data_IF_752470082080
#
_entry.id   IF_752470082080
#
_cell.length_a   1.000
_cell.length_b   1.000
_cell.length_c   1.000
_cell.angle_alpha   90.00
_cell.angle_beta   90.00
_cell.angle_gamma   90.00
#
_symmetry.space_group_name_H-M   'P 1'
#
loop_
_entity.id
_entity.type
_entity.pdbx_description
1 polymer ?
#
# COMPACT_ATOMS: atom_id res chain seq x y z
N UNK A 1 -35.66 2.90 -4.55
CA UNK A 1 -34.75 3.79 -4.87
C UNK A 1 -33.56 2.65 -5.55
N UNK A 2 -33.35 4.28 -6.95
CA UNK A 2 -32.75 3.73 -7.96
C UNK A 2 -31.59 3.07 -7.80
N UNK A 3 -31.59 1.78 -7.92
CA UNK A 3 -29.54 1.43 -7.98
C UNK A 3 -29.33 1.91 -9.47
N UNK A 4 -28.86 2.42 -9.30
CA UNK A 4 -28.03 3.16 -10.90
C UNK A 4 -26.86 1.60 -10.63
N UNK A 5 -26.91 0.60 -11.71
CA UNK A 5 -26.46 -0.08 -11.82
C UNK A 5 -24.91 -0.24 -10.90
N UNK A 6 -24.53 -0.45 -10.25
CA UNK A 6 -22.97 -0.43 -9.65
C UNK A 6 -21.80 -0.55 -10.62
N UNK A 7 -21.19 0.08 -11.52
CA UNK A 7 -20.34 -0.37 -12.58
C UNK A 7 -19.32 -1.19 -11.72
N UNK A 8 -19.67 -2.40 -11.58
CA UNK A 8 -18.43 -3.15 -10.89
C UNK A 8 -17.22 -3.57 -12.04
N UNK A 9 -17.35 -4.04 -12.83
CA UNK A 9 -16.69 -4.20 -14.59
C UNK A 9 -16.21 -5.40 -14.28
N UNK A 10 -15.60 -6.19 -15.37
CA UNK A 10 -15.15 -7.48 -15.44
C UNK A 10 -13.40 -7.86 -14.91
N UNK A 11 -12.88 -6.36 -14.61
CA UNK A 11 -11.40 -7.01 -14.07
C UNK A 11 -10.78 -6.79 -13.00
N UNK A 12 -11.21 -6.13 -11.98
CA UNK A 12 -11.11 -6.28 -10.70
C UNK A 12 -11.96 -7.09 -9.95
N UNK A 13 -11.63 -8.48 -10.01
CA UNK A 13 -12.68 -9.61 -9.69
C UNK A 13 -12.24 -10.61 -9.18
N UNK A 14 -12.44 -11.64 -8.05
CA UNK A 14 -11.47 -12.43 -7.60
C UNK A 14 -11.77 -13.68 -9.02
N UNK A 15 -12.54 -13.84 -9.80
CA UNK A 15 -12.62 -14.79 -11.05
C UNK A 15 -11.32 -14.46 -12.13
N UNK A 16 -10.84 -13.95 -11.55
CA UNK A 16 -9.48 -13.10 -12.42
C UNK A 16 -9.88 -13.18 -13.97
N UNK A 17 -8.30 -12.68 -14.34
CA UNK A 17 -7.96 -12.59 -15.85
C UNK A 17 -7.44 -14.09 -16.72
N UNK A 18 -7.73 -14.41 -17.62
CA UNK A 18 -7.06 -15.10 -18.60
C UNK A 18 -5.86 -14.16 -19.22
N UNK A 19 -4.74 -15.69 -19.41
CA UNK A 19 -3.61 -14.50 -20.34
C UNK A 19 -4.18 -14.24 -21.31
N UNK A 20 -4.96 -14.83 -22.38
CA UNK A 20 -5.53 -14.09 -23.25
C UNK A 20 -6.10 -12.38 -23.32
N UNK A 21 -6.11 -12.24 -21.99
CA UNK A 21 -7.16 -10.79 -21.37
C UNK A 21 -5.69 -9.84 -21.24
N UNK A 22 -4.81 -10.53 -20.82
CA UNK A 22 -3.20 -9.73 -20.86
C UNK A 22 -2.67 -8.97 -21.58
N UNK A 23 -2.21 -8.00 -21.60
CA UNK A 23 -1.53 -7.09 -23.18
C UNK A 23 -0.45 -8.39 -23.56
N UNK A 24 -0.17 -8.49 -24.35
CA UNK A 24 0.60 -9.41 -25.62
C UNK A 24 1.88 -8.93 -24.86
N UNK A 25 2.76 -9.84 -24.14
CA UNK A 25 4.36 -10.18 -23.79
C UNK A 25 5.12 -8.67 -24.81
N UNK A 26 5.17 -8.17 -26.16
CA UNK A 26 5.21 -7.86 -27.42
C UNK A 26 4.56 -6.14 -26.91
N UNK A 27 3.72 -6.06 -26.33
CA UNK A 27 2.83 -4.66 -26.32
C UNK A 27 3.45 -3.30 -26.03
N UNK A 28 3.17 -2.54 -26.67
CA UNK A 28 4.09 -0.91 -26.68
C UNK A 28 3.47 -0.60 -25.50
N UNK A 29 3.91 0.66 -25.07
CA UNK A 29 3.42 1.93 -24.62
C UNK A 29 2.15 2.24 -24.78
N UNK A 30 1.67 2.36 -25.79
CA UNK A 30 0.22 2.70 -26.34
C UNK A 30 -0.68 1.74 -26.58
N UNK A 31 -0.38 0.58 -26.16
CA UNK A 31 -1.19 -0.73 -26.66
C UNK A 31 -1.59 -0.63 -24.78
N UNK A 32 -0.46 -0.71 -23.90
CA UNK A 32 -1.06 -0.69 -22.72
C UNK A 32 -1.68 0.18 -21.78
N UNK A 33 -2.00 1.27 -22.26
CA UNK A 33 -2.97 2.61 -21.83
C UNK A 33 -4.31 2.32 -21.69
N UNK A 34 -4.58 1.64 -23.06
CA UNK A 34 -6.37 1.12 -22.45
C UNK A 34 -7.05 0.29 -21.51
N UNK A 35 -5.52 -0.57 -21.65
CA UNK A 35 -5.64 -1.50 -20.31
C UNK A 35 -6.08 -1.00 -18.93
N UNK A 36 -4.76 -0.59 -18.51
CA UNK A 36 -4.07 0.29 -17.46
C UNK A 36 -5.91 1.26 -17.22
N UNK A 37 -6.36 2.31 -18.25
CA UNK A 37 -7.14 3.35 -18.01
C UNK A 37 -8.25 1.54 -17.15
N UNK A 38 -8.67 0.63 -18.02
CA UNK A 38 -9.60 -0.14 -17.78
C UNK A 38 -9.63 -0.52 -15.93
N UNK A 39 -8.54 -0.53 -15.77
CA UNK A 39 -8.31 -1.11 -14.40
C UNK A 39 -8.21 -0.48 -13.27
N UNK A 40 -7.85 1.10 -13.77
CA UNK A 40 -8.08 2.11 -12.92
C UNK A 40 -9.95 2.77 -12.66
N UNK A 41 -10.24 2.78 -13.87
CA UNK A 41 -11.78 2.60 -13.78
C UNK A 41 -12.57 1.81 -12.65
N UNK A 42 -12.25 0.65 -12.23
CA UNK A 42 -12.92 -0.07 -11.42
C UNK A 42 -12.33 0.00 -10.30
N UNK A 43 -10.41 -0.25 -10.05
CA UNK A 43 -10.07 -0.19 -8.89
C UNK A 43 -10.00 1.34 -7.79
N UNK A 44 -9.83 3.00 -8.57
CA UNK A 44 -10.31 3.98 -8.44
C UNK A 44 -10.89 4.10 -7.57
N UNK A 45 -12.48 3.93 -7.94
CA UNK A 45 -13.89 4.35 -7.11
C UNK A 45 -14.12 2.88 -6.19
N UNK A 46 -13.63 1.81 -6.41
CA UNK A 46 -14.33 0.57 -5.73
C UNK A 46 -13.47 1.31 -4.13
N UNK A 47 -12.03 1.43 -4.18
CA UNK A 47 -11.39 1.74 -2.73
C UNK A 47 -11.26 3.18 -2.30
N UNK A 48 -11.93 3.77 -3.23
CA UNK A 48 -12.47 5.37 -2.86
C UNK A 48 -13.61 5.20 -1.94
N UNK A 49 -14.73 3.90 -2.12
CA UNK A 49 -16.06 4.13 -1.50
C UNK A 49 -15.74 3.90 0.00
N UNK A 50 -13.94 3.06 0.73
CA UNK A 50 -14.41 3.06 1.89
C UNK A 50 -13.24 4.51 2.41
N UNK A 51 -12.88 5.30 1.77
CA UNK A 51 -12.76 6.44 2.46
C UNK A 51 -12.75 7.54 1.39
N UNK A 52 -14.00 8.55 1.24
CA UNK A 52 -13.68 9.03 0.15
C UNK A 52 -13.03 10.31 0.18
N UNK A 53 -12.68 11.10 -0.73
CA UNK A 53 -11.76 12.54 -1.27
C UNK A 53 -12.30 13.61 -0.44
N UNK A 54 -13.66 13.71 -0.73
CA UNK A 54 -14.75 14.66 -0.33
C UNK A 54 -15.49 14.41 1.16
N UNK A 55 -15.03 13.41 1.78
CA UNK A 55 -15.45 12.96 3.08
C UNK A 55 -16.69 12.23 3.39
N UNK A 56 -17.42 11.81 1.94
CA UNK A 56 -18.72 12.01 2.56
C UNK A 56 -19.00 10.11 2.30
N UNK A 57 -19.59 10.00 3.41
CA UNK A 57 -19.63 9.04 3.93
C UNK A 57 -20.21 7.70 3.33
N UNK A 58 -19.80 6.78 2.80
CA UNK A 58 -20.68 5.86 1.85
C UNK A 58 -20.84 4.28 2.62
N UNK A 59 -21.74 4.54 3.66
CA UNK A 59 -21.80 3.19 4.78
C UNK A 59 -22.54 2.18 4.71
N UNK A 60 -22.87 2.42 3.54
CA UNK A 60 -24.03 1.12 2.52
C UNK A 60 -23.34 0.19 1.80
N UNK A 61 -22.17 0.60 1.22
CA UNK A 61 -20.95 -0.28 0.45
C UNK A 61 -19.83 -0.43 1.28
N UNK A 62 -18.79 -0.14 2.20
CA UNK A 62 -18.75 -0.92 3.01
C UNK A 62 -18.83 -1.64 4.68
N UNK A 63 -19.08 -2.40 5.29
CA UNK A 63 -19.69 -2.59 6.56
C UNK A 63 -18.57 -2.70 7.58
N UNK A 64 -18.56 -1.53 8.62
CA UNK A 64 -17.52 -1.40 9.70
C UNK A 64 -17.60 -2.93 10.57
N UNK A 65 -16.28 -3.56 11.00
CA UNK A 65 -16.36 -4.60 11.48
C UNK A 65 -15.53 -4.15 12.86
N UNK A 66 -15.11 -3.28 12.91
CA UNK A 66 -14.42 -2.64 14.04
C UNK A 66 -13.28 -2.33 14.12
N UNK A 67 -11.79 -2.09 15.29
CA UNK A 67 -11.03 -2.24 14.98
C UNK A 67 -9.89 -2.35 15.92
N UNK A 68 -8.38 -2.87 15.46
CA UNK A 68 -7.05 -3.48 16.18
C UNK A 68 -6.18 -2.56 16.54
N UNK A 69 -5.44 -3.21 17.34
CA UNK A 69 -4.15 -1.97 17.70
C UNK A 69 -2.88 -3.33 17.68
N UNK A 70 -2.20 -3.08 17.23
CA UNK A 70 -0.45 -3.95 17.38
C UNK A 70 0.11 -3.40 18.20
N UNK A 71 1.48 -3.69 18.70
CA UNK A 71 2.49 -3.24 19.96
C UNK A 71 3.29 -2.94 18.78
N UNK A 72 3.13 -3.37 17.59
CA UNK A 72 4.10 -2.62 16.36
C UNK A 72 4.10 -1.84 15.11
N UNK A 73 2.61 -1.18 15.70
CA UNK A 73 1.85 -0.06 15.19
C UNK A 73 1.16 1.18 16.21
N UNK A 74 2.04 2.46 15.72
CA UNK A 74 1.16 3.20 16.50
C UNK A 74 -0.19 3.74 16.13
N UNK A 75 -0.57 3.37 15.04
CA UNK A 75 -1.84 3.80 14.69
C UNK A 75 -2.64 2.64 14.61
N UNK A 76 -4.07 2.79 14.84
CA UNK A 76 -5.19 1.62 15.15
C UNK A 76 -5.36 1.40 13.71
N UNK A 77 -5.93 0.06 13.53
CA UNK A 77 -6.02 -0.47 12.15
C UNK A 77 -7.50 -0.57 11.78
N UNK A 78 -8.30 0.11 10.88
CA UNK A 78 -9.88 0.33 11.45
C UNK A 78 -10.27 -0.76 10.04
N UNK A 79 -11.19 -1.66 10.30
CA UNK A 79 -11.43 -3.02 9.86
C UNK A 79 -12.96 -3.01 9.11
N UNK A 80 -12.96 -3.48 8.13
CA UNK A 80 -14.68 -3.14 6.82
C UNK A 80 -14.48 -4.58 6.02
N UNK A 81 -16.06 -4.42 5.62
CA UNK A 81 -16.28 -5.73 4.89
C UNK A 81 -17.15 -5.34 4.01
N UNK A 82 -17.21 -5.89 2.91
CA UNK A 82 -18.28 -5.80 1.76
C UNK A 82 -18.50 -6.62 0.80
N UNK A 83 -19.72 -6.96 0.46
CA UNK A 83 -20.08 -8.60 0.23
C UNK A 83 -20.80 -7.90 -1.41
N UNK A 84 -20.07 -8.35 -2.33
CA UNK A 84 -20.43 -8.56 -3.78
C UNK A 84 -21.77 -9.40 -4.05
N UNK A 85 -22.99 -9.50 -4.62
CA UNK A 85 -23.53 -10.55 -4.27
C UNK A 85 -23.66 -11.46 -5.70
N UNK A 86 -23.54 -12.93 -5.60
CA UNK A 86 -23.47 -13.49 -6.63
C UNK A 86 -24.76 -12.92 -7.70
N UNK A 87 -25.41 -12.23 -7.96
CA UNK A 87 -26.66 -11.99 -8.67
C UNK A 87 -25.85 -11.11 -9.71
N UNK A 88 -25.01 -9.98 -8.61
CA UNK A 88 -24.22 -9.09 -9.41
C UNK A 88 -23.10 -9.12 -10.21
N UNK A 89 -22.79 -10.42 -9.65
CA UNK A 89 -21.13 -10.49 -10.09
C UNK A 89 -21.72 -11.33 -11.18
N UNK A 90 -23.12 -12.03 -11.81
CA UNK A 90 -23.50 -13.03 -12.80
C UNK A 90 -23.62 -11.76 -13.92
N UNK A 91 -24.77 -11.44 -13.49
CA UNK A 91 -24.86 -9.94 -14.79
C UNK A 91 -23.81 -9.21 -15.35
N UNK A 92 -22.74 -8.50 -14.21
CA UNK A 92 -21.75 -8.15 -14.98
C UNK A 92 -20.63 -9.35 -15.51
N UNK A 93 -20.45 -10.59 -14.91
CA UNK A 93 -19.75 -11.65 -15.74
C UNK A 93 -20.80 -11.85 -17.31
N UNK A 94 -22.12 -11.79 -17.21
CA UNK A 94 -22.61 -12.35 -18.62
C UNK A 94 -22.41 -10.86 -19.65
N UNK A 95 -22.46 -9.83 -19.15
CA UNK A 95 -22.26 -8.22 -19.57
C UNK A 95 -20.84 -8.03 -20.37
N UNK A 96 -20.11 -8.80 -19.66
CA UNK A 96 -18.38 -9.16 -20.30
C UNK A 96 -18.23 -10.18 -20.83
N UNK A 97 -19.46 -11.20 -21.27
CA UNK A 97 -19.28 -12.48 -22.04
C UNK A 97 -18.05 -13.35 -21.66
N UNK A 98 -18.54 -13.70 -19.97
CA UNK A 98 -17.00 -14.27 -19.36
C UNK A 98 -17.21 -15.54 -19.66
N UNK A 99 -16.50 -16.57 -19.27
CA UNK A 99 -17.05 -18.13 -19.45
C UNK A 99 -17.68 -18.31 -18.18
N UNK A 100 -18.26 -19.28 -18.03
CA UNK A 100 -19.56 -19.63 -16.80
C UNK A 100 -19.73 -18.83 -16.02
N UNK A 101 -20.42 -17.54 -16.69
CA UNK A 101 -21.08 -16.65 -16.29
C UNK A 101 -22.63 -17.46 -15.61
N UNK A 102 -23.00 -18.44 -15.48
CA UNK A 102 -24.14 -18.55 -14.71
C UNK A 102 -23.96 -18.93 -13.07
N UNK A 103 -22.81 -19.15 -12.80
CA UNK A 103 -22.66 -20.04 -11.90
C UNK A 103 -21.43 -19.15 -10.44
N UNK A 104 -21.56 -17.57 -10.41
CA UNK A 104 -20.36 -17.17 -10.05
C UNK A 104 -21.01 -17.15 -8.46
N UNK A 105 -20.05 -17.02 -7.56
CA UNK A 105 -20.06 -17.40 -5.92
C UNK A 105 -20.47 -15.71 -5.95
N UNK A 106 -20.74 -15.46 -4.38
CA UNK A 106 -20.22 -14.22 -3.80
C UNK A 106 -19.22 -13.64 -3.34
N UNK A 107 -18.35 -12.80 -3.68
CA UNK A 107 -17.10 -11.94 -3.19
C UNK A 107 -17.66 -11.58 -1.97
N UNK A 108 -16.39 -11.71 -0.62
CA UNK A 108 -16.16 -11.12 0.30
C UNK A 108 -15.22 -10.68 0.34
N UNK A 109 -15.43 -8.87 0.53
CA UNK A 109 -14.01 -8.40 0.53
C UNK A 109 -13.94 -7.79 2.25
N UNK A 110 -12.52 -8.41 2.46
CA UNK A 110 -12.10 -7.77 3.56
C UNK A 110 -11.30 -6.27 3.86
N UNK A 111 -11.21 -5.57 4.11
CA UNK A 111 -10.54 -4.23 3.75
C UNK A 111 -10.22 -3.55 5.30
N UNK A 112 -8.40 -3.25 5.49
CA UNK A 112 -8.45 -2.84 6.50
C UNK A 112 -7.90 -1.05 5.99
N UNK A 113 -8.25 -0.08 6.96
CA UNK A 113 -7.28 1.01 6.77
C UNK A 113 -6.55 1.76 8.29
N UNK A 114 -5.55 2.47 8.16
CA UNK A 114 -4.79 2.97 8.83
C UNK A 114 -4.21 4.22 8.84
N UNK A 115 -3.90 5.02 9.50
CA UNK A 115 -3.12 6.36 9.43
C UNK A 115 -2.03 6.80 10.06
N UNK A 116 -1.23 7.12 9.52
CA UNK A 116 0.41 6.99 10.06
C UNK A 116 0.88 7.76 10.32
N UNK A 117 1.73 8.40 11.00
CA UNK A 117 2.65 9.62 10.74
C UNK A 117 3.61 9.67 9.75
N UNK A 118 4.16 10.28 9.01
CA UNK A 118 5.30 10.38 8.06
C UNK A 118 6.52 10.92 8.61
N UNK A 119 6.82 9.92 8.87
CA UNK A 119 8.30 9.52 9.52
C UNK A 119 8.82 8.53 9.62
N UNK A 120 10.49 8.29 9.64
CA UNK A 120 10.87 6.97 10.02
C UNK A 120 10.84 6.58 11.78
N UNK A 121 10.03 5.80 11.90
CA UNK A 121 10.00 5.24 13.72
C UNK A 121 9.32 4.36 14.13
N UNK A 122 9.84 3.80 15.18
CA UNK A 122 8.99 2.62 15.68
C UNK A 122 7.47 2.79 15.69
N UNK A 123 7.16 1.84 14.70
CA UNK A 123 5.30 1.38 14.40
C UNK A 123 4.78 3.09 13.67
N UNK A 124 5.68 3.35 12.93
CA UNK A 124 5.25 3.89 11.66
C UNK A 124 6.33 4.22 10.52
N UNK A 125 6.20 4.73 9.95
CA UNK A 125 7.27 4.70 8.56
C UNK A 125 6.49 5.83 7.50
N UNK A 126 8.15 6.53 6.89
CA UNK A 126 7.84 7.23 6.03
C UNK A 126 7.33 7.54 4.76
N UNK A 127 7.13 8.48 3.94
CA UNK A 127 6.48 8.01 2.79
C UNK A 127 7.47 7.05 1.59
N UNK A 128 8.41 7.68 1.80
CA UNK A 128 9.08 6.50 0.72
C UNK A 128 9.43 5.54 1.26
N UNK A 129 9.42 5.01 2.00
CA UNK A 129 9.01 3.52 2.70
C UNK A 129 8.09 2.87 1.97
N UNK A 130 6.69 3.73 2.24
CA UNK A 130 5.26 3.36 1.47
C UNK A 130 6.35 3.00 0.01
N UNK A 131 6.33 3.93 -0.16
CA UNK A 131 6.30 3.81 -1.98
C UNK A 131 7.48 3.13 -2.45
N UNK A 132 8.24 2.84 -1.54
CA UNK A 132 9.23 1.48 -1.73
C UNK A 132 9.19 0.46 -1.61
N UNK A 133 8.61 0.21 -0.77
CA UNK A 133 7.81 -1.61 -0.34
C UNK A 133 6.43 -1.84 -0.88
N UNK A 134 5.54 -0.74 -1.57
CA UNK A 134 4.19 -1.09 -1.57
C UNK A 134 4.35 -1.06 -3.23
N UNK A 135 4.78 0.11 -3.46
CA UNK A 135 4.19 0.60 -4.86
C UNK A 135 5.80 -0.09 -5.84
N UNK A 136 7.03 0.24 -5.38
CA UNK A 136 7.92 -0.21 -6.53
C UNK A 136 8.74 -1.67 -6.41
N UNK A 137 8.52 -2.35 -5.20
CA UNK A 137 9.49 -3.57 -4.93
C UNK A 137 8.67 -4.22 -4.45
N UNK A 138 7.04 -4.44 -4.55
CA UNK A 138 6.26 -4.57 -3.33
C UNK A 138 6.36 -6.45 -3.85
N UNK A 139 6.53 -7.03 -4.50
CA UNK A 139 6.18 -8.43 -4.27
C UNK A 139 8.01 -9.02 -3.12
N UNK A 140 8.97 -8.52 -3.79
CA UNK A 140 10.13 -8.28 -3.07
C UNK A 140 10.00 -8.03 -1.27
N UNK A 141 9.12 -6.87 -0.82
CA UNK A 141 9.08 -6.31 0.50
C UNK A 141 8.07 -7.31 1.01
N UNK A 142 6.93 -7.90 0.33
CA UNK A 142 5.93 -8.67 0.93
C UNK A 142 6.40 -10.09 1.34
N UNK A 143 7.61 -10.34 0.10
CA UNK A 143 8.32 -11.92 0.25
C UNK A 143 9.03 -11.52 1.58
N UNK A 144 9.68 -10.54 1.77
CA UNK A 144 10.20 -10.26 3.57
C UNK A 144 9.98 -9.74 4.83
N UNK A 145 8.49 -9.61 4.88
CA UNK A 145 7.91 -8.72 6.08
C UNK A 145 7.30 -10.00 5.62
N UNK A 146 6.69 -10.65 5.07
CA UNK A 146 5.86 -11.86 5.45
C UNK A 146 6.09 -13.36 5.74
N UNK A 147 5.97 -13.70 6.84
CA UNK A 147 6.45 -14.94 7.17
C UNK A 147 6.28 -16.68 6.40
N UNK A 148 5.47 -16.66 5.70
CA UNK A 148 4.87 -17.19 5.23
C UNK A 148 5.06 -17.75 3.32
N UNK A 149 5.44 -16.14 3.15
CA UNK A 149 5.96 -16.63 1.72
C UNK A 149 7.16 -17.20 1.42
N UNK A 150 7.18 -18.21 0.82
CA UNK A 150 8.56 -19.67 0.19
C UNK A 150 8.89 -18.88 -0.37
N UNK A 151 8.41 -18.01 -1.61
CA UNK A 151 9.02 -17.75 -2.70
C UNK A 151 8.03 -16.66 -3.75
N UNK A 152 8.95 -16.08 -4.25
CA UNK A 152 8.26 -15.18 -5.39
C UNK A 152 8.52 -15.47 -6.59
N UNK A 153 8.40 -15.18 -7.84
CA UNK A 153 9.08 -15.32 -9.34
C UNK A 153 8.17 -14.34 -10.17
N UNK A 154 8.37 -13.77 -11.07
CA UNK A 154 8.23 -12.88 -12.21
C UNK A 154 8.15 -13.44 -13.34
N UNK A 155 6.62 -13.89 -13.88
CA UNK A 155 6.76 -14.83 -14.92
C UNK A 155 6.49 -13.81 -16.15
N UNK A 156 5.82 -12.74 -16.07
CA UNK A 156 6.11 -11.77 -17.09
C UNK A 156 5.98 -10.14 -16.56
N UNK A 157 6.19 -9.22 -17.40
CA UNK A 157 6.67 -7.72 -17.01
C UNK A 157 7.01 -6.98 -18.22
N UNK A 158 6.35 -6.01 -18.32
CA UNK A 158 6.10 -5.02 -19.74
C UNK A 158 6.81 -4.12 -19.24
N UNK A 159 7.31 -3.23 -20.05
CA UNK A 159 8.00 -1.94 -20.40
C UNK A 159 6.76 -0.53 -20.12
N UNK A 160 6.46 0.19 -18.76
CA UNK A 160 5.50 1.02 -18.64
C UNK A 160 6.36 2.57 -18.66
N UNK A 161 7.27 2.71 -19.45
CA UNK A 161 7.98 4.00 -19.47
C UNK A 161 7.62 5.12 -20.24
N UNK A 162 7.19 6.41 -19.85
CA UNK A 162 6.52 7.08 -19.94
C UNK A 162 5.09 7.14 -20.53
N UNK A 163 4.49 6.00 -19.91
CA UNK A 163 3.07 6.16 -19.75
C UNK A 163 2.29 7.01 -18.88
N UNK A 164 1.76 7.77 -19.15
CA UNK A 164 0.40 8.92 -18.49
C UNK A 164 -0.83 8.72 -19.12
N UNK A 165 -1.92 8.52 -17.96
CA UNK A 165 -3.06 8.16 -18.30
C UNK A 165 -4.16 8.69 -17.18
N UNK A 166 -5.26 9.13 -17.32
CA UNK A 166 -5.76 9.91 -17.03
C UNK A 166 -7.52 9.32 -16.46
N UNK A 167 -7.37 9.58 -15.32
CA UNK A 167 -8.68 8.39 -14.42
C UNK A 167 -8.76 8.82 -13.47
N UNK A 168 -10.11 8.73 -12.65
CA UNK A 168 -10.79 9.13 -11.14
C UNK A 168 -9.93 10.59 -11.16
N UNK A 169 -10.62 11.62 -12.05
CA UNK A 169 -9.98 12.85 -11.97
C UNK A 169 -8.78 13.24 -11.52
N UNK A 170 -7.29 12.11 -11.78
CA UNK A 170 -5.95 12.00 -11.66
C UNK A 170 -5.08 12.22 -12.76
N UNK A 171 -4.21 12.62 -12.83
CA UNK A 171 -3.14 11.82 -14.13
C UNK A 171 -2.72 10.88 -13.43
N UNK A 172 -2.56 9.71 -13.95
CA UNK A 172 -1.55 8.31 -13.22
C UNK A 172 -0.11 8.15 -13.93
N UNK A 173 0.85 7.94 -13.25
CA UNK A 173 2.36 8.21 -14.19
C UNK A 173 3.14 6.69 -13.59
N UNK A 174 4.15 6.28 -14.00
CA UNK A 174 5.21 5.34 -13.19
C UNK A 174 4.73 4.34 -12.91
N UNK A 175 4.15 3.76 -14.06
CA UNK A 175 3.28 2.97 -13.87
C UNK A 175 4.47 1.27 -13.76
N UNK A 176 4.39 -0.21 -12.59
CA UNK A 176 4.63 -0.90 -13.21
C UNK A 176 3.35 -2.08 -13.34
N UNK A 177 3.81 -3.20 -13.86
CA UNK A 177 2.94 -4.02 -14.20
C UNK A 177 3.84 -5.21 -14.62
N UNK A 178 3.01 -6.32 -14.35
CA UNK A 178 4.18 -7.61 -14.25
C UNK A 178 3.19 -9.29 -13.56
N UNK A 179 3.30 -10.18 -13.42
CA UNK A 179 2.28 -11.08 -13.64
C UNK A 179 3.73 -12.08 -12.45
N UNK A 180 3.10 -12.23 -11.36
CA UNK A 180 3.76 -13.21 -10.09
C UNK A 180 3.59 -14.33 -10.02
N UNK A 181 4.35 -15.05 -9.14
CA UNK A 181 3.56 -16.90 -9.19
C UNK A 181 3.90 -15.91 -7.44
N UNK A 182 3.64 -15.77 -6.68
CA UNK A 182 3.63 -15.97 -4.98
C UNK A 182 3.58 -17.45 -4.04
N UNK A 183 4.02 -17.85 -3.64
CA UNK A 183 3.76 -19.77 -3.04
C UNK A 183 4.27 -19.42 -1.35
N UNK A 184 3.00 -19.46 -1.01
CA UNK A 184 2.82 -19.48 0.21
C UNK A 184 2.76 -21.15 1.02
N UNK A 185 3.62 -21.27 2.30
CA UNK A 185 3.59 -21.74 2.95
C UNK A 185 2.12 -21.98 4.06
N UNK A 186 1.19 -23.40 3.97
CA UNK A 186 0.10 -23.19 4.96
C UNK A 186 0.61 -24.51 5.63
N UNK A 187 0.48 -24.43 6.87
CA UNK A 187 0.84 -25.02 7.99
C UNK A 187 0.18 -26.71 7.87
N UNK A 188 0.77 -27.41 8.37
CA UNK A 188 0.55 -29.04 8.05
C UNK A 188 -1.17 -29.28 8.97
N UNK A 189 -2.22 -29.56 8.17
CA UNK A 189 -2.27 -30.57 7.49
C UNK A 189 -2.32 -30.09 5.78
N UNK A 190 -2.37 -28.70 5.15
CA UNK A 190 -2.79 -27.85 4.19
C UNK A 190 -1.50 -28.03 3.08
N UNK A 191 -1.89 -28.25 1.70
CA UNK A 191 -1.00 -27.94 0.95
C UNK A 191 -0.31 -26.62 0.86
N UNK A 192 0.64 -26.56 -0.10
CA UNK A 192 1.23 -24.81 -0.51
C UNK A 192 0.43 -24.15 -1.38
N UNK A 193 0.29 -23.25 -1.50
CA UNK A 193 -0.70 -22.19 -2.20
C UNK A 193 0.17 -21.36 -2.55
N UNK A 194 -0.09 -21.67 -4.37
CA UNK A 194 0.67 -20.61 -5.25
C UNK A 194 -0.91 -19.74 -5.49
N UNK A 195 -0.15 -18.45 -5.85
CA UNK A 195 -1.13 -17.39 -6.29
C UNK A 195 -0.44 -16.78 -7.70
N UNK A 196 -1.03 -16.81 -8.34
CA UNK A 196 -0.55 -16.36 -9.79
C UNK A 196 -1.36 -15.13 -9.97
N UNK A 197 -0.52 -13.43 -10.03
CA UNK A 197 -1.16 -12.66 -10.07
C UNK A 197 -0.63 -11.51 -10.86
N UNK A 198 -1.40 -10.75 -11.65
CA UNK A 198 -1.33 -9.50 -12.32
C UNK A 198 -1.28 -8.58 -10.84
N UNK A 199 -0.03 -8.04 -10.98
CA UNK A 199 0.20 -6.88 -10.04
C UNK A 199 0.76 -5.37 -10.51
N UNK A 200 -0.50 -4.57 -10.75
CA UNK A 200 -0.06 -3.35 -11.44
C UNK A 200 0.07 -1.95 -10.00
N UNK A 201 0.97 -1.08 -10.25
CA UNK A 201 1.27 -0.02 -9.41
C UNK A 201 1.59 1.38 -10.46
N UNK A 202 0.74 2.52 -9.90
CA UNK A 202 0.87 3.88 -10.23
C UNK A 202 0.88 5.08 -9.09
N UNK A 203 1.79 5.76 -9.85
CA UNK A 203 1.42 7.14 -8.87
C UNK A 203 1.00 7.94 -9.51
N UNK A 204 0.04 9.30 -8.93
CA UNK A 204 -0.64 10.44 -9.16
C UNK A 204 0.67 10.99 -9.40
N UNK A 205 0.94 11.53 -10.75
CA UNK A 205 0.89 13.16 -11.22
C UNK A 205 1.39 14.13 -10.38
N UNK A 206 1.99 15.05 -10.45
CA UNK A 206 1.93 16.24 -9.56
C UNK A 206 2.53 16.63 -8.32
N UNK A 207 1.14 17.10 -7.59
CA UNK A 207 1.26 17.94 -6.21
C UNK A 207 0.57 16.90 -5.38
N UNK A 208 0.08 15.73 -6.04
CA UNK A 208 -0.54 14.53 -4.69
C UNK A 208 0.36 13.32 -4.61
N UNK A 209 0.47 12.95 -3.59
CA UNK A 209 1.48 12.28 -2.97
C UNK A 209 0.20 11.40 -2.81
N UNK A 210 0.24 10.18 -3.87
CA UNK A 210 -0.86 9.11 -3.76
C UNK A 210 -0.25 8.34 -4.76
N UNK A 211 -0.40 6.88 -4.49
CA UNK A 211 -0.10 5.89 -5.55
C UNK A 211 -1.59 4.67 -5.33
N UNK A 212 -1.35 3.85 -6.01
CA UNK A 212 -2.08 2.70 -6.21
C UNK A 212 -1.48 1.32 -6.56
N UNK A 213 -2.06 0.54 -6.01
CA UNK A 213 -1.49 -1.05 -6.34
C UNK A 213 -2.98 -1.66 -6.24
N UNK A 214 -2.84 -2.62 -7.95
CA UNK A 214 -3.83 -3.45 -8.25
C UNK A 214 -3.33 -4.59 -8.29
N UNK A 215 -4.07 -5.72 -7.87
CA UNK A 215 -3.72 -7.36 -7.88
C UNK A 215 -4.88 -8.07 -8.34
N UNK A 216 -4.52 -8.86 -9.54
CA UNK A 216 -5.81 -9.66 -10.01
C UNK A 216 -5.33 -11.13 -10.52
N UNK A 217 -5.86 -12.05 -9.93
CA UNK A 217 -5.24 -12.98 -10.28
C UNK A 217 -5.74 -14.14 -12.05
N UNK A 218 -4.27 -14.67 -11.86
CA UNK A 218 -4.36 -14.86 -13.49
C UNK A 218 -4.59 -16.72 -13.30
N UNK A 219 -6.16 -16.69 -13.93
CA UNK A 219 -6.72 -18.02 -14.03
C UNK A 219 -6.27 -18.93 -14.15
N UNK A 220 -5.55 -19.36 -15.40
CA UNK A 220 -5.34 -20.00 -16.49
C UNK A 220 -3.85 -20.36 -16.78
N UNK A 221 -3.03 -19.34 -15.66
CA UNK A 221 -1.43 -19.26 -15.64
C UNK A 221 -0.80 -20.85 -15.95
N UNK A 222 -1.34 -21.91 -15.21
CA UNK A 222 -1.25 -23.12 -14.85
C UNK A 222 -1.21 -23.87 -16.46
N UNK A 223 -2.28 -23.45 -17.22
CA UNK A 223 -1.76 -23.93 -19.01
C UNK A 223 -1.43 -23.09 -19.58
N UNK A 224 -0.92 -22.00 -19.18
CA UNK A 224 0.26 -20.97 -19.94
C UNK A 224 1.69 -21.43 -19.81
N UNK A 225 1.97 -21.30 -21.00
CA UNK A 225 3.49 -21.24 -21.06
C UNK A 225 4.41 -20.61 -20.38
N UNK A 226 3.60 -19.69 -19.13
CA UNK A 226 4.41 -18.37 -18.58
C UNK A 226 4.73 -19.05 -16.67
N UNK A 227 3.52 -19.74 -17.02
CA UNK A 227 3.41 -20.91 -15.30
C UNK A 227 4.71 -21.47 -14.91
N UNK A 228 5.17 -21.35 -13.99
CA UNK A 228 6.13 -21.92 -13.17
C UNK A 228 5.99 -22.80 -12.09
N UNK A 229 5.46 -22.19 -10.66
CA UNK A 229 5.50 -22.08 -9.65
C UNK A 229 4.10 -23.37 -9.42
N UNK A 230 3.03 -22.88 -10.30
CA UNK A 230 1.73 -22.91 -10.72
C UNK A 230 1.67 -24.32 -10.72
N UNK A 231 2.83 -25.25 -11.31
CA UNK A 231 2.69 -26.48 -12.02
C UNK A 231 3.48 -27.10 -10.89
N UNK A 232 3.84 -26.91 -10.27
CA UNK A 232 4.64 -27.53 -9.23
C UNK A 232 3.61 -28.77 -8.41
N UNK A 233 4.39 -29.90 -8.32
CA UNK A 233 3.49 -31.25 -7.39
C UNK A 233 2.62 -30.64 -6.58
N UNK A 234 1.61 -30.95 -5.45
CA UNK A 234 1.37 -30.67 -4.48
C UNK A 234 0.87 -29.36 -3.77
N UNK A 235 1.06 -28.33 -4.97
CA UNK A 235 0.92 -27.27 -4.92
C UNK A 235 -0.71 -26.60 -4.90
N UNK A 236 -1.49 -26.03 -4.81
CA UNK A 236 -2.95 -25.48 -4.64
C UNK A 236 -3.12 -24.31 -5.33
N UNK A 237 -3.31 -23.97 -6.22
CA UNK A 237 -3.40 -22.43 -6.97
C UNK A 237 -4.81 -21.86 -6.04
N UNK A 238 -4.24 -20.82 -5.91
CA UNK A 238 -5.49 -20.08 -5.23
C UNK A 238 -5.36 -18.74 -5.70
N UNK A 239 -6.52 -17.65 -5.68
CA UNK A 239 -6.90 -16.46 -6.34
C UNK A 239 -6.69 -15.88 -5.33
N UNK A 240 -6.34 -14.15 -5.22
CA UNK A 240 -6.85 -13.04 -4.64
C UNK A 240 -6.57 -12.35 -5.37
N UNK A 241 -7.61 -10.64 -5.19
CA UNK A 241 -7.52 -9.91 -6.00
C UNK A 241 -7.97 -8.87 -4.87
N UNK A 242 -6.69 -7.55 -5.40
CA UNK A 242 -6.51 -6.24 -4.02
C UNK A 242 -6.50 -5.42 -4.98
N UNK A 243 -7.08 -4.23 -3.84
CA UNK A 243 -7.17 -2.69 -4.28
C UNK A 243 -6.75 -2.12 -3.75
N UNK A 244 -5.24 -1.60 -3.28
CA UNK A 244 -4.24 -0.66 -2.37
C UNK A 244 -4.40 0.64 -2.73
N UNK A 245 -4.35 1.74 -1.71
CA UNK A 245 -3.92 2.57 -1.70
C UNK A 245 -3.44 3.44 -0.71
N UNK A 246 -2.06 4.05 -1.39
CA UNK A 246 -1.79 4.76 -0.06
C UNK A 246 -1.53 6.55 -0.44
N UNK A 247 -1.96 7.00 0.52
CA UNK A 247 -2.32 9.03 0.56
C UNK A 247 -1.42 10.04 1.12
N UNK A 248 -1.33 10.53 1.14
CA UNK A 248 -0.56 11.92 1.94
C UNK A 248 -2.40 12.71 2.51
N UNK A 249 -2.64 12.39 3.74
CA UNK A 249 -3.46 13.29 4.17
C UNK A 249 -3.01 15.21 4.01
N UNK A 250 -4.23 16.12 4.16
CA UNK A 250 -3.68 17.33 4.18
C UNK A 250 -3.24 17.57 5.57
N UNK A 251 -3.11 17.17 6.67
CA UNK A 251 -2.63 16.72 8.07
C UNK A 251 -1.11 16.62 7.89
N UNK A 252 -0.92 16.10 6.64
CA UNK A 252 0.84 15.51 6.21
C UNK A 252 0.81 13.98 7.06
N UNK A 253 -0.24 13.30 7.93
CA UNK A 253 -0.26 11.97 7.65
C UNK A 253 -0.73 11.19 6.52
N UNK A 254 -0.28 9.57 6.50
CA UNK A 254 -0.13 9.09 5.37
C UNK A 254 -1.24 7.63 5.77
N UNK A 255 -2.49 8.29 4.77
CA UNK A 255 -3.20 6.82 5.19
C UNK A 255 -2.77 5.89 4.03
N UNK A 256 -3.60 4.63 5.03
CA UNK A 256 -2.90 3.10 3.83
C UNK A 256 -4.21 2.80 3.55
N UNK A 257 -4.99 2.39 2.95
CA UNK A 257 -6.42 1.19 2.79
C UNK A 257 -6.09 0.39 1.50
N UNK A 258 -6.46 -0.72 2.02
CA UNK A 258 -6.11 -2.45 1.31
C UNK A 258 -7.35 -2.91 1.53
N UNK A 259 -7.96 -3.42 0.34
CA UNK A 259 -9.42 -4.29 0.26
C UNK A 259 -8.92 -5.64 -0.76
N UNK A 260 -8.88 -7.11 0.21
CA UNK A 260 -9.16 -7.54 -0.84
C UNK A 260 -10.06 -9.04 -0.82
N UNK A 261 -10.66 -9.51 -1.86
CA UNK A 261 -10.78 -11.00 -1.71
C UNK A 261 -10.06 -11.42 -2.09
N UNK A 262 -10.64 -13.23 -1.16
CA UNK A 262 -9.51 -14.29 -1.52
C UNK A 262 -10.62 -15.71 -1.43
N UNK A 263 -10.02 -16.48 -2.55
CA UNK A 263 -10.24 -17.81 -2.28
C UNK A 263 -8.77 -18.97 -2.33
N UNK A 264 -8.54 -19.16 -1.37
CA UNK A 264 -7.87 -20.30 -1.02
C UNK A 264 -7.85 -21.73 -1.91
N UNK A 265 -8.44 -21.76 -2.21
CA UNK A 265 -9.20 -23.18 -2.52
C UNK A 265 -9.12 -24.30 -1.86
N UNK A 266 -9.69 -25.06 -2.28
CA UNK A 266 -10.10 -26.59 -1.83
C UNK A 266 -10.87 -26.68 -0.57
N UNK A 267 -11.54 -27.40 0.76
CA UNK A 267 -12.03 -27.46 1.14
C UNK A 267 -13.10 -26.79 2.33
N UNK A 268 -12.10 -25.80 2.82
CA UNK A 268 -13.01 -24.55 3.50
C UNK A 268 -14.09 -23.88 2.83
N UNK A 269 -15.28 -23.75 3.43
CA UNK A 269 -16.28 -22.80 3.09
C UNK A 269 -15.51 -21.25 3.31
N UNK A 270 -16.14 -20.74 2.41
CA UNK A 270 -15.93 -19.41 1.65
C UNK A 270 -15.94 -18.27 2.77
N UNK A 271 -17.35 -18.33 3.81
CA UNK A 271 -17.19 -17.81 5.09
C UNK A 271 -16.43 -18.02 6.03
N UNK A 272 -15.60 -19.07 6.22
CA UNK A 272 -14.51 -19.20 7.58
C UNK A 272 -12.97 -18.30 6.68
N UNK A 273 -12.68 -18.28 5.24
CA UNK A 273 -11.66 -17.94 4.64
C UNK A 273 -11.81 -16.58 4.64
N UNK A 274 -13.10 -15.59 4.45
CA UNK A 274 -13.04 -14.24 4.49
C UNK A 274 -12.58 -14.29 6.26
N UNK A 275 -13.60 -14.56 6.92
CA UNK A 275 -13.37 -14.36 8.59
C UNK A 275 -11.52 -14.20 8.98
N UNK A 276 -10.92 -15.42 8.37
CA UNK A 276 -9.71 -14.75 8.46
C UNK A 276 -8.66 -13.98 7.85
N UNK A 277 -9.20 -13.79 6.85
CA UNK A 277 -8.73 -12.73 6.18
C UNK A 277 -8.55 -11.56 6.54
N UNK A 278 -10.20 -11.02 6.75
CA UNK A 278 -9.87 -10.00 7.74
C UNK A 278 -9.13 -10.19 9.21
N UNK A 279 -8.92 -10.60 9.58
CA UNK A 279 -7.83 -10.72 10.50
C UNK A 279 -6.76 -11.14 10.29
N UNK A 280 -5.81 -11.49 8.61
CA UNK A 280 -4.60 -11.36 8.45
C UNK A 280 -4.37 -10.31 8.11
N UNK A 281 -5.40 -9.73 6.89
CA UNK A 281 -5.08 -8.24 6.42
C UNK A 281 -4.54 -7.14 7.61
N UNK A 282 -5.34 -7.04 8.44
CA UNK A 282 -4.96 -5.89 9.71
C UNK A 282 -3.75 -6.47 10.69
N UNK A 283 -3.00 -7.46 9.98
CA UNK A 283 -1.71 -7.71 10.89
C UNK A 283 -0.75 -7.70 9.58
N UNK A 284 -0.80 -7.70 8.48
CA UNK A 284 0.31 -7.19 7.92
C UNK A 284 0.79 -5.73 7.78
N UNK A 285 -0.16 -4.87 8.32
CA UNK A 285 0.31 -3.06 9.16
C UNK A 285 1.06 -3.82 9.99
N UNK A 286 0.86 -4.69 11.14
CA UNK A 286 2.03 -4.75 12.48
C UNK A 286 3.61 -5.28 11.35
N UNK A 287 3.21 -6.46 10.40
CA UNK A 287 4.15 -7.11 10.30
C UNK A 287 5.47 -6.33 9.74
N UNK A 288 4.92 -5.24 8.61
CA UNK A 288 5.43 -4.56 8.16
C UNK A 288 6.18 -3.41 8.45
N UNK A 289 5.57 -2.53 9.50
CA UNK A 289 5.77 -1.91 10.43
C UNK A 289 7.09 -2.02 11.83
N UNK A 290 6.75 -3.94 12.21
CA UNK A 290 7.98 -4.18 12.56
C UNK A 290 9.09 -4.92 11.89
N UNK A 291 8.87 -4.77 10.80
CA UNK A 291 9.95 -5.10 9.97
C UNK A 291 10.84 -4.03 9.25
N UNK A 292 10.30 -3.23 9.05
CA UNK A 292 10.89 -1.84 8.18
C UNK A 292 11.66 -1.33 9.87
N UNK A 293 11.10 -1.32 10.46
CA UNK A 293 11.70 -0.30 12.22
C UNK A 293 13.27 -1.74 12.17
N UNK A 294 13.18 -3.14 12.20
CA UNK A 294 14.41 -3.69 12.20
C UNK A 294 15.52 -3.77 11.29
N UNK A 295 14.88 -3.49 9.92
CA UNK A 295 15.65 -3.26 8.81
C UNK A 295 16.56 -1.47 8.70
N UNK A 296 15.63 -0.61 9.30
CA UNK A 296 16.43 0.68 10.16
C UNK A 296 17.58 0.46 10.74
N UNK A 297 17.26 -0.51 11.74
CA UNK A 297 18.11 -0.76 12.96
C UNK A 297 19.31 -1.87 12.78
N UNK A 298 19.13 -2.62 11.37
CA UNK A 298 20.56 -3.64 10.92
C UNK A 298 21.06 -2.96 9.69
N UNK A 299 20.38 -1.77 9.40
CA UNK A 299 21.55 -0.99 8.36
C UNK A 299 21.60 -1.14 7.14
N UNK A 300 20.75 -2.33 6.58
CA UNK A 300 20.02 -2.73 5.04
C UNK A 300 19.54 -1.74 4.20
N UNK A 301 19.86 -2.44 2.87
CA UNK A 301 19.52 -1.43 1.64
C UNK A 301 18.35 -1.03 2.00
N UNK A 302 17.66 -1.04 2.15
CA UNK A 302 16.10 -0.46 2.66
C UNK A 302 16.71 0.52 3.78
N UNK A 303 17.18 0.29 4.94
CA UNK A 303 17.73 1.26 5.35
C UNK A 303 18.63 2.28 5.57
N UNK A 304 19.38 1.87 4.27
CA UNK A 304 20.26 2.98 3.99
C UNK A 304 19.94 3.73 3.33
N UNK A 305 18.83 3.76 2.59
CA UNK A 305 18.71 4.68 1.80
C UNK A 305 17.35 5.41 2.43
N UNK A 306 16.46 5.20 3.33
CA UNK A 306 15.77 5.59 3.78
C UNK A 306 16.44 6.48 5.57
N UNK A 307 18.13 6.55 5.63
CA UNK A 307 18.82 7.12 6.26
C UNK A 307 19.28 9.01 5.71
N UNK A 308 18.10 9.25 4.83
CA UNK A 308 18.51 10.89 4.57
C UNK A 308 18.28 11.63 4.80
N UNK A 309 19.15 12.52 5.86
CA UNK A 309 19.26 13.02 6.74
C UNK A 309 17.86 14.54 6.89
N UNK A 310 17.02 14.47 7.83
CA UNK A 310 16.21 15.57 7.54
C UNK A 310 17.09 17.32 7.66
N UNK A 311 16.46 17.73 6.83
CA UNK A 311 17.68 18.74 6.01
C UNK A 311 16.24 20.06 6.98
N UNK A 312 16.88 20.36 8.09
CA UNK A 312 16.09 21.38 8.53
C UNK A 312 16.61 22.29 7.74
N UNK A 313 16.03 23.75 7.29
CA UNK A 313 16.53 24.72 6.42
C UNK A 313 17.78 25.29 6.80
N UNK A 314 18.59 25.66 6.17
CA UNK A 314 20.16 26.34 6.31
C UNK A 314 20.51 26.58 4.76
N UNK A 315 19.78 27.40 4.29
CA UNK A 315 20.62 28.46 2.69
C UNK A 315 21.63 29.06 3.13
N UNK A 316 22.41 28.19 2.58
CA UNK A 316 23.76 28.88 2.08
C UNK A 316 24.53 28.26 0.61
N UNK A 317 24.44 29.18 -0.67
CA UNK A 317 25.25 28.65 -1.86
C UNK A 317 26.49 29.32 -2.15
N UNK A 318 27.40 29.61 -2.65
CA UNK A 318 28.47 28.17 -2.95
C UNK A 318 29.87 28.57 -2.90
N UNK A 319 30.63 27.66 -2.86
CA UNK A 319 32.12 27.54 -3.01
C UNK A 319 33.00 26.47 -3.54
N UNK A 320 33.36 27.12 -4.55
CA UNK A 320 34.17 26.14 -5.83
C UNK A 320 35.11 25.46 -5.46
N UNK A 321 35.98 25.03 -5.10
CA UNK A 321 37.05 24.27 -5.11
C UNK A 321 37.81 24.44 -6.24
N UNK A 322 39.30 24.77 -6.29
CA UNK A 322 40.50 25.01 -7.04
C UNK A 322 41.26 24.21 -7.56
N UNK A 323 41.96 23.81 -8.30
CA UNK A 323 42.62 22.75 -9.08
C UNK A 323 44.15 23.63 -8.76
N UNK A 324 44.93 22.86 -8.47
CA UNK A 324 46.44 22.67 -8.28
C UNK A 324 46.52 22.64 -9.78
N UNK A 325 47.24 24.05 -10.11
CA UNK A 325 48.92 23.65 -10.31
C UNK A 325 49.60 24.81 -10.88
N UNK A 326 50.46 25.54 -9.99
CA UNK A 326 52.30 25.89 -10.71
C UNK A 326 52.28 27.58 -10.96
N UNK A 327 53.09 27.80 -10.03
CA UNK A 327 54.20 29.20 -10.51
C UNK A 327 54.05 30.38 -10.17
N UNK A 328 55.38 30.56 -9.43
CA UNK A 328 55.61 32.39 -9.21
C UNK A 328 55.30 33.02 -8.56
N UNK A 329 56.30 33.83 -7.82
CA UNK A 329 56.77 35.24 -7.12
C UNK A 329 56.12 35.45 -6.10
N UNK A 330 56.77 35.72 -4.89
CA UNK A 330 57.52 37.77 -4.17
C UNK A 330 56.22 37.83 -3.98
N UNK A 331 56.95 38.21 -2.49
CA UNK A 331 56.65 39.90 -1.85
C UNK A 331 55.24 40.02 -1.26
N UNK A 332 55.18 40.48 -0.21
CA UNK A 332 55.78 40.64 0.93
C UNK A 332 54.97 41.50 2.40
N UNK A 333 55.63 41.49 3.81
CA UNK A 333 54.75 42.51 4.35
C UNK A 333 53.42 42.16 5.30
N UNK A 334 53.65 42.39 6.38
CA UNK A 334 53.03 42.89 7.43
C UNK A 334 51.99 43.07 7.75
N UNK A 335 50.90 43.01 8.58
CA UNK A 335 51.49 43.02 9.65
C UNK A 335 50.09 43.08 10.96
N UNK A 336 49.94 43.18 11.65
CA UNK A 336 49.36 43.27 13.14
C UNK A 336 48.09 42.96 13.56
N UNK A 337 47.74 42.06 14.48
CA UNK A 337 47.29 42.53 15.90
C UNK A 337 45.83 43.31 15.81
N UNK A 338 44.98 42.81 16.74
CA UNK A 338 45.05 43.26 17.98
C UNK A 338 43.12 42.65 18.13
N UNK A 339 42.60 41.88 19.35
CA UNK A 339 42.62 42.00 21.10
C UNK A 339 41.38 41.81 21.62
N UNK A 340 40.82 41.32 22.39
CA UNK A 340 40.17 40.88 23.32
C UNK A 340 38.73 40.85 23.07
N UNK A 341 38.00 39.93 24.09
CA UNK A 341 38.12 39.71 25.76
C UNK A 341 37.00 40.08 26.02
N UNK A 342 35.99 39.00 26.50
CA UNK A 342 35.00 39.33 27.66
C UNK A 342 33.73 38.55 27.53
N UNK A 343 33.52 37.33 28.58
CA UNK A 343 33.71 36.61 29.62
C UNK A 343 31.96 37.31 30.18
N UNK A 344 31.09 35.46 30.23
CA UNK A 344 30.61 35.30 31.77
C UNK A 344 29.33 36.49 32.01
N UNK A 345 28.34 35.26 32.85
CA UNK A 345 27.96 34.38 33.70
C UNK A 345 26.48 33.99 33.68
N UNK A 346 25.56 33.02 33.78
CA UNK A 346 24.99 32.55 34.70
C UNK A 346 23.28 32.78 34.54
N UNK A 347 22.82 31.86 35.53
CA UNK A 347 21.76 31.56 36.26
C UNK A 347 20.17 31.71 36.58
N UNK A 348 19.65 30.83 36.66
CA UNK A 348 18.95 30.89 38.15
C UNK A 348 17.28 30.32 37.50
N UNK A 349 16.91 28.77 37.73
CA UNK A 349 15.83 28.52 38.61
C UNK A 349 14.07 28.83 38.73
N UNK A 350 13.75 27.98 38.97
CA UNK A 350 11.99 27.69 38.96
C UNK A 350 12.05 28.03 40.64
N UNK A 351 10.59 27.46 41.38
CA UNK A 351 10.39 26.64 41.69
C UNK A 351 8.95 26.54 41.83
N UNK A 352 7.93 25.16 42.20
CA UNK A 352 6.58 24.85 42.03
C UNK A 352 5.81 24.66 43.32
N UNK A 353 4.29 24.80 43.10
CA UNK A 353 3.66 24.13 44.12
C UNK A 353 2.27 24.59 44.65
N UNK A 354 1.19 24.14 44.27
CA UNK A 354 -0.16 24.22 45.19
C UNK A 354 -1.19 24.22 44.73
N UNK A 355 -1.73 23.11 45.56
CA UNK A 355 -3.09 22.54 45.23
C UNK A 355 -4.35 22.61 45.89
N UNK A 356 -5.47 21.89 45.73
CA UNK A 356 -6.67 21.96 46.63
C UNK A 356 -7.73 22.96 45.49
N UNK A 357 -9.30 22.18 45.84
CA UNK A 357 -9.86 20.69 46.41
C UNK A 357 -11.08 20.68 46.47
N UNK A 358 -12.41 19.81 46.25
CA UNK A 358 -14.00 20.29 46.66
C UNK A 358 -14.62 20.02 45.26
N UNK A 359 -15.64 19.60 45.31
CA UNK A 359 -16.76 18.47 45.89
C UNK A 359 -18.25 18.97 45.24
N UNK A 360 -19.16 17.72 45.31
CA UNK A 360 -20.62 17.80 45.25
C UNK A 360 -21.16 18.10 43.99
N UNK A 361 -21.93 16.59 43.39
CA UNK A 361 -23.24 15.77 43.87
C UNK A 361 -24.69 16.35 43.28
N UNK A 362 -25.25 15.41 43.23
CA UNK A 362 -26.66 15.66 42.70
C UNK A 362 -26.89 15.56 41.13
N UNK A 363 -27.15 14.30 41.23
CA UNK A 363 -28.81 13.35 40.70
C UNK A 363 -29.39 13.45 39.55
N UNK A 364 -29.85 12.78 38.79
CA UNK A 364 -30.90 12.35 38.07
C UNK A 364 -31.71 13.03 36.99
N UNK A 365 -32.02 12.17 35.38
CA UNK A 365 -32.91 12.90 34.68
C UNK A 365 -33.12 11.89 33.54
N UNK A 366 -33.68 10.27 33.95
CA UNK A 366 -34.33 9.66 32.93
C UNK A 366 -35.34 10.21 32.63
N UNK A 367 -35.29 10.19 31.36
CA UNK A 367 -37.01 10.02 30.47
C UNK A 367 -36.96 9.63 28.55
N UNK A 368 -37.69 8.57 28.48
CA UNK A 368 -37.76 7.99 27.06
C UNK A 368 -38.32 8.59 26.36
N UNK A 369 -38.18 8.13 25.01
CA UNK A 369 -39.16 8.40 23.87
C UNK A 369 -38.19 7.70 22.78
#
# INVERSE_FOLDING_TARGET
>A
MNTEDENLGPLVRLWGLRTEQLPAPSATTADLAPFLIAVLQEAVPFIDAVAPKDGTARPNEWKAKGTKTFPESTAPVELYERIVPAAELEKEAARNQLPNSSSVASETWACRRSIHKDRPGKGTAAWEEFVKCFKDDHVEAEKAFTPNVMEAREALAWDCSGIVVDEGGLSWENFKIGVSEIKHKLGMPLKNRVFPVLIISARAKGAVDEFVVVSIPVSDLAASEHGKLVKEKGVVVGAYVSVERVRKLPTGAIEWIMATASDAKGVLPAWIQAKAVIGVVAKDVALFLGWIAEEREKGTSVGKWTAVKGNGGGSEIPNRKPSMTLEDAESSMQGGRTSRQGVSSRNGKEPAAGSTNGGGSGTNGQVHA
#
